data_IF_379601529496
#
_entry.id   IF_379601529496
#
_cell.length_a   1.000
_cell.length_b   1.000
_cell.length_c   1.000
_cell.angle_alpha   90.00
_cell.angle_beta   90.00
_cell.angle_gamma   90.00
#
_symmetry.space_group_name_H-M   'P 1'
#
loop_
_entity.id
_entity.type
_entity.pdbx_description
1 polymer ?
#
# COMPACT_ATOMS: atom_id res chain seq x y z
N UNK A 1 6.19 7.88 -6.94
CA UNK A 1 5.53 9.10 -6.99
C UNK A 1 4.22 9.48 -6.79
N UNK A 2 3.18 8.86 -7.07
CA UNK A 2 1.89 8.89 -6.82
C UNK A 2 1.76 8.45 -5.58
N UNK A 3 2.50 7.78 -5.19
CA UNK A 3 2.35 6.98 -3.75
C UNK A 3 2.91 8.00 -2.72
N UNK A 4 4.14 8.43 -2.85
CA UNK A 4 5.14 10.03 -2.29
C UNK A 4 4.18 10.98 -2.13
N UNK A 5 3.37 11.31 -3.47
CA UNK A 5 2.62 12.39 -3.69
C UNK A 5 1.42 12.12 -2.65
N UNK A 6 0.67 11.08 -2.09
CA UNK A 6 -0.31 10.66 -1.06
C UNK A 6 0.33 10.84 0.21
N UNK A 7 1.13 10.17 0.70
CA UNK A 7 2.03 9.83 1.84
C UNK A 7 2.53 11.61 2.28
N UNK A 8 2.50 12.47 1.53
CA UNK A 8 3.03 13.54 1.95
C UNK A 8 2.18 14.64 2.25
N UNK A 9 0.89 14.62 1.07
CA UNK A 9 -0.09 14.89 1.50
C UNK A 9 -1.20 15.00 2.68
N UNK A 10 -0.97 13.29 3.11
CA UNK A 10 -1.66 12.83 4.45
C UNK A 10 -0.97 12.81 5.50
N UNK A 11 0.82 12.95 5.55
CA UNK A 11 1.15 13.44 6.74
C UNK A 11 0.99 14.72 7.08
N UNK A 12 1.18 15.64 5.58
CA UNK A 12 0.48 17.27 6.34
C UNK A 12 -1.27 17.44 7.01
N UNK A 13 -2.30 16.56 6.27
CA UNK A 13 -2.93 16.27 6.96
C UNK A 13 -3.37 15.86 8.02
N UNK A 14 -2.92 14.59 7.95
CA UNK A 14 -3.16 14.07 9.69
C UNK A 14 -2.23 14.35 10.61
N UNK A 15 -1.38 15.25 10.64
CA UNK A 15 -0.40 15.92 11.82
C UNK A 15 -1.16 17.62 11.77
N UNK A 16 -1.62 17.89 10.91
CA UNK A 16 -2.21 19.27 11.38
C UNK A 16 -3.55 19.42 11.09
N UNK A 17 -4.39 18.54 10.49
CA UNK A 17 -5.60 18.15 10.74
C UNK A 17 -6.61 17.09 12.15
N UNK A 18 -5.95 16.66 12.97
CA UNK A 18 -6.27 16.02 14.14
C UNK A 18 -7.16 15.13 13.32
N UNK A 19 -7.01 14.54 12.53
CA UNK A 19 -8.11 13.55 11.80
C UNK A 19 -7.58 12.28 12.23
N UNK A 20 -8.23 11.97 13.82
CA UNK A 20 -7.51 10.67 14.44
C UNK A 20 -8.62 9.23 13.78
N UNK A 21 -8.21 9.30 12.28
CA UNK A 21 -8.87 8.01 11.72
C UNK A 21 -8.28 6.66 12.73
N UNK A 22 -9.15 5.61 12.73
CA UNK A 22 -9.25 4.54 13.90
C UNK A 22 -8.03 3.34 12.80
N UNK A 23 -6.85 2.96 13.62
CA UNK A 23 -5.91 2.56 12.86
C UNK A 23 -6.39 0.89 12.31
N UNK A 24 -7.03 0.32 12.97
CA UNK A 24 -7.83 -0.47 12.72
C UNK A 24 -8.50 -0.58 10.76
N UNK A 25 -9.10 0.86 10.96
CA UNK A 25 -9.74 0.93 9.91
C UNK A 25 -8.80 0.87 8.64
N UNK A 26 -7.89 1.47 9.01
CA UNK A 26 -6.46 2.26 8.22
C UNK A 26 -6.26 1.02 7.49
N UNK A 27 -5.24 0.22 8.03
CA UNK A 27 -4.70 -1.52 8.10
C UNK A 27 -5.84 -2.39 7.21
N UNK A 28 -7.09 -2.60 7.67
CA UNK A 28 -8.43 -3.06 7.10
C UNK A 28 -8.44 -2.47 5.30
N UNK A 29 -8.49 -1.14 5.59
CA UNK A 29 -8.26 -0.75 3.71
C UNK A 29 -6.85 -1.28 3.13
N UNK A 30 -5.68 -0.83 3.79
CA UNK A 30 -4.21 -1.45 3.44
C UNK A 30 -4.55 -3.22 2.80
N UNK A 31 -5.00 -3.75 3.82
CA UNK A 31 -5.38 -5.15 3.30
C UNK A 31 -6.21 -5.30 2.11
N UNK A 32 -7.26 -4.70 2.00
CA UNK A 32 -8.42 -4.57 0.19
C UNK A 32 -7.71 -4.11 -0.24
N UNK A 33 -7.01 -3.30 -0.30
CA UNK A 33 -5.87 -2.36 -1.68
C UNK A 33 -5.24 -3.63 -1.90
N UNK A 34 -4.84 -4.35 -1.34
CA UNK A 34 -3.65 -5.82 -1.98
C UNK A 34 -4.77 -6.99 -2.47
N UNK A 35 -5.55 -6.86 -2.13
CA UNK A 35 -6.76 -7.96 -2.60
C UNK A 35 -6.67 -7.44 -4.02
N UNK A 36 -7.24 -5.82 -3.99
CA UNK A 36 -7.78 -5.40 -5.09
C UNK A 36 -6.35 -5.41 -6.39
N UNK A 37 -5.23 -5.12 -5.72
CA UNK A 37 -4.27 -5.15 -6.72
C UNK A 37 -3.86 -6.33 -7.08
N UNK A 38 -3.81 -7.66 -6.57
CA UNK A 38 -3.30 -9.20 -7.12
C UNK A 38 -4.33 -9.39 -7.58
N UNK A 39 -5.86 -9.33 -7.44
CA UNK A 39 -7.08 -9.32 -8.68
C UNK A 39 -7.06 -8.83 -9.85
N UNK A 40 -6.69 -7.40 -9.54
CA UNK A 40 -6.33 -6.52 -11.26
C UNK A 40 -4.99 -7.24 -11.69
N UNK A 41 -4.07 -7.44 -11.31
CA UNK A 41 -2.80 -8.63 -11.80
C UNK A 41 -3.28 -10.08 -12.69
N UNK A 42 -4.10 -10.38 -11.97
CA UNK A 42 -4.66 -11.86 -12.68
C UNK A 42 -5.93 -11.48 -13.88
N UNK A 43 -6.17 -10.14 -14.48
CA UNK A 43 -6.77 -9.87 -14.94
C UNK A 43 -7.88 -9.94 -14.80
N UNK A 44 -8.91 -10.01 -13.20
CA UNK A 44 -9.68 -10.41 -12.83
C UNK A 44 -10.92 -10.09 -13.30
N UNK A 45 -10.81 -8.23 -13.32
CA UNK A 45 -11.65 -7.50 -13.51
C UNK A 45 -12.12 -7.67 -15.17
N UNK A 46 -10.80 -7.68 -16.25
CA UNK A 46 -11.34 -7.96 -17.76
C UNK A 46 -11.99 -8.92 -18.13
N UNK A 47 -11.77 -10.56 -16.73
CA UNK A 47 -12.43 -11.60 -17.25
C UNK A 47 -13.57 -11.63 -16.45
N UNK A 48 -14.30 -10.73 -14.96
CA UNK A 48 -15.19 -11.30 -14.97
C UNK A 48 -16.03 -10.38 -15.10
N UNK A 49 -15.92 -9.03 -15.63
CA UNK A 49 -16.68 -8.23 -15.11
C UNK A 49 -16.42 -7.08 -17.22
N UNK A 50 -15.69 -7.83 -17.69
CA UNK A 50 -15.61 -7.38 -19.41
C UNK A 50 -14.99 -5.70 -19.04
N UNK A 51 -15.05 -5.77 -18.40
CA UNK A 51 -14.36 -3.51 -17.91
C UNK A 51 -12.95 -3.47 -16.63
N UNK A 52 -12.43 -2.70 -17.35
CA UNK A 52 -10.84 -2.34 -15.96
C UNK A 52 -11.40 -1.50 -15.62
N UNK A 53 -10.97 -0.79 -13.86
CA UNK A 53 -11.33 0.27 -13.22
C UNK A 53 -10.47 1.01 -13.39
N UNK A 54 -10.54 2.19 -13.23
CA UNK A 54 -9.33 3.22 -13.18
C UNK A 54 -8.14 2.89 -12.15
N UNK A 55 -6.95 1.92 -12.76
CA UNK A 55 -5.98 1.77 -11.99
C UNK A 55 -5.03 2.94 -11.61
N UNK A 56 -5.13 4.44 -12.03
CA UNK A 56 -4.49 5.60 -11.33
C UNK A 56 -5.05 5.91 -10.45
N UNK A 57 -6.60 6.11 -10.74
CA UNK A 57 -7.50 6.71 -9.48
C UNK A 57 -7.28 5.55 -8.36
N UNK A 58 -7.06 4.47 -8.47
CA UNK A 58 -7.48 3.63 -7.14
C UNK A 58 -5.86 3.57 -6.33
N UNK A 59 -4.83 3.18 -7.17
CA UNK A 59 -3.41 3.41 -6.42
C UNK A 59 -3.64 5.04 -5.72
N UNK A 60 -4.01 6.01 -6.55
CA UNK A 60 -4.09 7.03 -5.49
C UNK A 60 -4.67 7.38 -3.99
N UNK A 61 -5.64 6.47 -4.53
CA UNK A 61 -6.52 6.17 -3.10
C UNK A 61 -5.95 5.65 -2.16
N UNK A 62 -5.41 4.45 -2.62
CA UNK A 62 -5.30 3.48 -1.90
C UNK A 62 -3.65 3.92 -1.04
N UNK A 63 -2.43 5.29 -1.81
CA UNK A 63 -1.47 5.63 -1.65
C UNK A 63 -1.98 6.30 -0.32
N UNK A 64 -2.57 7.22 -0.36
CA UNK A 64 -3.61 7.88 0.53
C UNK A 64 -3.81 7.22 1.72
N UNK A 65 -4.55 5.87 2.24
CA UNK A 65 -4.87 5.59 3.19
C UNK A 65 -3.39 4.91 3.56
N UNK A 66 -2.23 4.50 2.99
CA UNK A 66 -0.59 4.02 3.17
C UNK A 66 -0.53 4.98 4.06
N UNK A 67 -0.56 6.26 3.35
CA UNK A 67 0.42 7.51 3.67
C UNK A 67 -0.51 7.93 5.04
N UNK A 68 -1.47 7.71 5.58
CA UNK A 68 -2.32 7.25 7.27
C UNK A 68 -1.91 6.91 7.91
N UNK A 69 -2.05 5.68 7.64
CA UNK A 69 -1.42 4.42 8.37
C UNK A 69 0.22 4.79 8.79
N UNK A 70 1.22 5.18 7.84
CA UNK A 70 2.07 5.33 8.65
C UNK A 70 2.32 6.77 8.97
N UNK A 71 1.67 7.56 8.84
CA UNK A 71 1.55 9.18 9.88
C UNK A 71 1.13 8.71 11.40
N UNK A 72 -0.08 7.77 11.54
CA UNK A 72 0.03 7.70 12.36
C UNK A 72 0.76 6.39 13.46
N UNK A 73 1.29 6.04 12.70
CA UNK A 73 2.77 4.83 13.54
C UNK A 73 4.38 5.99 13.63
N UNK A 74 3.93 6.96 12.69
CA UNK A 74 5.26 7.99 13.12
C UNK A 74 5.02 9.16 14.33
N UNK A 75 3.56 9.09 14.70
CA UNK A 75 3.27 9.98 15.75
C UNK A 75 3.32 9.20 16.85
N UNK A 76 3.26 8.05 17.20
CA UNK A 76 3.32 6.97 18.44
C UNK A 76 5.42 7.16 18.79
N UNK A 77 6.18 7.26 17.54
CA UNK A 77 7.11 7.11 18.30
C UNK A 77 7.73 8.74 18.43
N UNK A 78 7.34 9.35 19.08
CA UNK A 78 7.14 10.79 19.80
C UNK A 78 8.64 11.39 19.62
N UNK A 79 8.89 11.63 18.26
CA UNK A 79 9.64 12.28 17.36
C UNK A 79 9.73 13.43 18.28
N UNK A 80 11.12 14.46 18.08
CA UNK A 80 11.51 15.44 18.65
C UNK A 80 10.57 17.05 17.89
N UNK A 81 9.71 17.48 18.24
CA UNK A 81 9.03 18.73 16.90
C UNK A 81 9.91 19.34 16.04
N UNK A 82 11.32 20.10 16.93
CA UNK A 82 11.77 20.95 16.59
C UNK A 82 13.11 20.07 15.77
N UNK A 83 12.99 18.88 15.03
CA UNK A 83 13.66 18.33 13.87
C UNK A 83 12.74 17.41 12.92
N UNK A 84 11.42 17.50 13.46
CA UNK A 84 10.48 17.27 12.65
C UNK A 84 10.07 16.86 10.84
N UNK A 85 11.08 18.17 10.59
CA UNK A 85 11.00 18.55 9.12
C UNK A 85 12.15 17.55 8.70
N UNK A 86 12.99 17.75 9.47
CA UNK A 86 14.35 16.60 9.09
C UNK A 86 13.95 15.19 8.98
N UNK A 87 13.86 14.92 9.59
CA UNK A 87 12.87 13.36 9.85
C UNK A 87 11.84 13.09 8.72
N UNK A 88 11.23 14.00 8.57
CA UNK A 88 9.67 13.51 7.11
C UNK A 88 10.64 13.74 5.92
N UNK A 89 11.50 14.83 5.39
CA UNK A 89 12.24 14.85 4.36
C UNK A 89 13.20 13.25 4.22
N UNK A 90 14.06 13.20 5.64
CA UNK A 90 14.95 11.91 5.33
C UNK A 90 13.77 10.73 4.83
N UNK A 91 13.34 10.29 5.52
CA UNK A 91 12.04 9.51 5.41
C UNK A 91 11.19 8.96 3.97
N UNK A 92 10.83 10.47 3.51
CA UNK A 92 10.32 10.16 2.32
C UNK A 92 11.50 10.14 1.26
N UNK A 93 12.77 10.76 1.56
CA UNK A 93 13.78 10.41 0.24
C UNK A 93 14.04 9.20 0.81
N UNK A 94 14.38 8.54 1.63
CA UNK A 94 14.39 6.91 1.74
C UNK A 94 13.68 6.04 1.02
N UNK A 95 12.14 6.73 1.30
CA UNK A 95 11.31 5.92 1.20
C UNK A 95 11.10 5.77 -0.85
N UNK A 96 11.65 6.87 -1.40
CA UNK A 96 11.37 7.03 -2.64
C UNK A 96 12.56 6.66 -3.26
N UNK A 97 14.10 6.24 -2.86
CA UNK A 97 14.99 5.58 -3.11
C UNK A 97 14.98 4.05 -2.98
N UNK A 98 13.77 3.39 -1.96
CA UNK A 98 13.72 2.26 -1.66
C UNK A 98 12.65 1.54 -3.13
N UNK A 99 11.78 2.76 -3.37
CA UNK A 99 11.15 2.39 -4.80
C UNK A 99 11.96 2.22 -5.94
N UNK A 100 12.45 3.18 -6.08
CA UNK A 100 13.01 3.07 -7.26
C UNK A 100 14.12 1.82 -7.12
N UNK A 101 15.19 1.39 -6.33
CA UNK A 101 15.86 0.78 -6.22
C UNK A 101 15.05 -0.57 -6.29
N UNK A 102 14.07 -1.02 -5.43
CA UNK A 102 13.06 -1.98 -5.69
C UNK A 102 12.46 -2.19 -7.25
N UNK A 103 12.00 -1.34 -7.45
CA UNK A 103 11.53 -1.46 -8.93
C UNK A 103 12.32 -1.86 -9.96
N UNK A 104 13.73 -1.19 -10.21
CA UNK A 104 14.32 -1.67 -10.72
C UNK A 104 15.09 -2.78 -10.36
N UNK A 105 15.18 -3.44 -9.69
CA UNK A 105 15.60 -5.17 -9.12
C UNK A 105 14.39 -6.04 -9.78
N UNK A 106 13.38 -5.72 -9.50
CA UNK A 106 12.11 -6.49 -9.82
C UNK A 106 11.83 -6.75 -11.23
N UNK A 107 12.06 -5.35 -11.69
CA UNK A 107 11.96 -5.42 -13.43
C UNK A 107 13.35 -6.05 -14.01
N UNK A 108 14.34 -5.73 -13.42
CA UNK A 108 15.66 -6.82 -13.88
C UNK A 108 15.43 -8.31 -14.11
N UNK A 109 14.70 -8.74 -12.58
CA UNK A 109 14.20 -10.40 -12.33
C UNK A 109 13.20 -10.63 -13.37
N UNK A 110 12.51 -9.79 -13.30
CA UNK A 110 11.20 -10.04 -14.28
C UNK A 110 11.08 -10.49 -15.91
N UNK A 111 12.07 -9.63 -16.26
CA UNK A 111 12.86 -9.31 -17.64
C UNK A 111 13.61 -10.50 -17.98
N UNK A 112 14.44 -11.20 -16.95
CA UNK A 112 15.11 -11.95 -17.12
C UNK A 112 13.56 -13.52 -16.98
N UNK A 113 13.01 -13.77 -16.35
CA UNK A 113 12.11 -14.61 -16.04
C UNK A 113 11.09 -14.75 -17.07
N UNK A 114 10.74 -13.69 -17.41
CA UNK A 114 9.21 -13.55 -18.21
C UNK A 114 9.84 -14.70 -19.43
N UNK A 115 11.25 -14.48 -19.56
CA UNK A 115 11.17 -15.90 -21.56
C UNK A 115 11.13 -17.20 -20.31
N UNK A 116 10.51 -17.92 -19.23
CA UNK A 116 10.64 -19.15 -18.84
C UNK A 116 8.77 -19.50 -18.60
N UNK A 117 8.24 -20.53 -19.25
CA UNK A 117 7.02 -20.80 -19.15
C UNK A 117 6.58 -20.57 -17.56
N UNK A 118 7.74 -21.16 -16.87
CA UNK A 118 7.18 -20.76 -15.36
C UNK A 118 6.64 -19.76 -14.61
N UNK A 119 6.81 -18.74 -15.39
CA UNK A 119 6.17 -16.79 -15.13
C UNK A 119 4.81 -17.25 -14.95
N UNK A 120 4.25 -17.65 -15.71
CA UNK A 120 2.72 -17.89 -15.60
C UNK A 120 2.16 -18.28 -14.24
N UNK A 121 2.72 -19.79 -14.26
CA UNK A 121 2.17 -20.15 -12.67
C UNK A 121 2.31 -19.87 -11.59
N UNK A 122 4.09 -18.82 -11.61
CA UNK A 122 4.33 -17.99 -10.19
C UNK A 122 3.91 -16.67 -10.42
N UNK A 123 3.33 -16.02 -11.14
CA UNK A 123 2.43 -15.14 -11.35
C UNK A 123 1.00 -15.45 -10.35
N UNK A 124 0.23 -16.55 -11.00
CA UNK A 124 -1.13 -16.81 -10.54
C UNK A 124 -0.91 -17.08 -8.81
N UNK A 125 0.28 -18.50 -8.22
CA UNK A 125 0.41 -18.56 -6.81
C UNK A 125 0.62 -17.16 -6.49
N UNK A 126 1.72 -16.54 -6.33
CA UNK A 126 2.04 -14.89 -6.07
C UNK A 126 0.76 -14.10 -5.23
N UNK A 127 0.51 -14.03 -6.90
CA UNK A 127 -0.89 -12.98 -6.29
C UNK A 127 -2.55 -13.70 -5.70
N UNK A 128 -2.57 -15.17 -5.74
CA UNK A 128 -3.00 -15.80 -4.86
C UNK A 128 -3.14 -15.53 -3.50
N UNK A 129 -1.50 -15.99 -3.37
CA UNK A 129 -1.15 -15.87 -2.16
C UNK A 129 -1.16 -14.10 -1.20
N UNK A 130 -0.74 -13.10 -2.16
CA UNK A 130 -1.06 -11.81 -1.67
C UNK A 130 -3.06 -11.47 -1.47
N UNK A 131 -3.18 -11.52 -2.22
CA UNK A 131 -4.75 -12.09 -1.90
C UNK A 131 -5.69 -12.22 -0.95
N UNK A 132 -5.05 -13.99 -0.86
CA UNK A 132 -5.36 -14.36 0.86
C UNK A 132 -4.70 -13.80 1.75
N UNK A 133 -3.79 -13.50 1.72
CA UNK A 133 -3.08 -12.68 3.05
C UNK A 133 -3.65 -10.99 2.87
N UNK A 134 -4.35 -10.73 2.39
CA UNK A 134 -4.65 -9.11 2.17
C UNK A 134 -6.01 -9.58 3.08
N UNK A 135 -7.03 -10.50 2.52
CA UNK A 135 -8.37 -11.29 3.32
C UNK A 135 -7.63 -11.24 5.26
N UNK A 136 -6.85 -12.43 4.98
CA UNK A 136 -6.60 -12.66 6.86
C UNK A 136 -6.15 -11.30 7.22
N UNK A 137 -5.57 -10.13 6.43
CA UNK A 137 -5.30 -8.78 7.30
C UNK A 137 -6.34 -7.97 7.02
N UNK A 138 -7.14 -8.15 6.49
CA UNK A 138 -8.25 -7.81 6.41
C UNK A 138 -9.55 -8.22 7.61
N UNK A 139 -9.84 -9.08 7.62
CA UNK A 139 -10.52 -9.98 8.70
C UNK A 139 -10.08 -9.50 9.98
N UNK A 140 -8.21 -9.92 10.40
CA UNK A 140 -8.09 -9.53 11.90
C UNK A 140 -8.28 -8.31 11.75
N UNK A 141 -8.17 -7.05 11.44
CA UNK A 141 -8.07 -5.90 11.95
C UNK A 141 -9.27 -5.56 11.95
N UNK A 142 -10.62 -5.84 11.30
CA UNK A 142 -11.82 -5.87 11.23
C UNK A 142 -12.60 -6.55 12.75
N UNK A 143 -11.84 -8.12 13.00
CA UNK A 143 -12.16 -8.35 14.44
C UNK A 143 -11.61 -7.60 15.74
N UNK A 144 -10.64 -7.05 15.47
CA UNK A 144 -9.83 -6.02 16.35
C UNK A 144 -10.50 -4.95 16.58
N UNK A 145 -11.29 -4.46 15.71
CA UNK A 145 -12.08 -2.85 15.66
C UNK A 145 -13.72 -3.51 16.44
N UNK A 146 -14.01 -4.47 15.74
CA UNK A 146 -15.58 -4.78 16.79
C UNK A 146 -15.27 -5.08 17.94
N UNK A 147 -13.79 -5.91 18.10
CA UNK A 147 -13.59 -5.98 20.04
C UNK A 147 -13.29 -4.73 20.60
N UNK A 148 -12.60 -3.71 20.16
CA UNK A 148 -12.64 -2.53 20.50
C UNK A 148 -13.50 -1.18 20.79
N UNK A 149 -14.54 -1.93 20.44
CA UNK A 149 -15.81 -0.52 20.12
C UNK A 149 -16.95 -0.87 21.29
#
# INVERSE_FOLDING_TARGET
MLVTLGHSLTLFLGVLGDVAVNAYLIDAIIGLSVVYKGFDNLGGFQRLLSFQPNTQAAVLIFGLFHGLGLATKLQDFALPQQDLWKNLLAFNVGVELGQIFALLFILLVLNIWRRFDSYYSFSVITNTLLMSSGLILFGYQMAGFIMAV
#
